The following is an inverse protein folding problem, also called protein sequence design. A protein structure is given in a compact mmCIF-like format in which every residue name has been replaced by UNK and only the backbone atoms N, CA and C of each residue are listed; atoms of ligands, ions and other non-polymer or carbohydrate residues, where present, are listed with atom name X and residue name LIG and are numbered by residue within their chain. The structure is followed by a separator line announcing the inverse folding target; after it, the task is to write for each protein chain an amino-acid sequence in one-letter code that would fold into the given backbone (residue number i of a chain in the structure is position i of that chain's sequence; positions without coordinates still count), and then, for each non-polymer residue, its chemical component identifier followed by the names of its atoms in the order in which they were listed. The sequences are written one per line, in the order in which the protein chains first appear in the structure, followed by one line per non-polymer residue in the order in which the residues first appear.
data_IF_055322289557
#
_entry.id   IF_055322289557
#
_cell.length_a   1.000
_cell.length_b   1.000
_cell.length_c   1.000
_cell.angle_alpha   90.00
_cell.angle_beta   90.00
_cell.angle_gamma   90.00
#
_symmetry.space_group_name_H-M   'P 1'
#
loop_
_entity.id
_entity.type
_entity.pdbx_description
1 polymer ?
#
# COMPACT_ATOMS: atom_id res chain seq x y z
N UNK A 1 -23.06 -2.38 -22.10
CA UNK A 1 -22.26 -3.14 -21.29
C UNK A 1 -20.95 -2.51 -20.84
N UNK A 2 -21.06 -2.17 -19.45
CA UNK A 2 -19.75 -1.45 -18.90
C UNK A 2 -18.63 -2.06 -18.90
N UNK A 3 -17.18 -1.10 -19.36
CA UNK A 3 -15.90 -1.59 -19.23
C UNK A 3 -15.08 -1.90 -18.11
N UNK A 4 -15.03 -3.83 -17.66
CA UNK A 4 -14.47 -4.13 -16.60
C UNK A 4 -13.21 -3.32 -16.34
N UNK A 5 -12.60 -3.44 -15.11
CA UNK A 5 -11.34 -2.88 -14.61
C UNK A 5 -11.01 -3.61 -13.57
N UNK A 6 -9.66 -4.69 -13.70
CA UNK A 6 -9.17 -5.01 -12.56
C UNK A 6 -8.27 -4.57 -11.12
N UNK A 7 -8.30 -4.84 -10.19
CA UNK A 7 -7.94 -3.40 -9.37
C UNK A 7 -7.29 -4.93 -8.32
N UNK A 8 -6.00 -4.72 -8.25
CA UNK A 8 -4.83 -5.25 -6.79
C UNK A 8 -5.34 -4.45 -5.58
N UNK A 9 -5.74 -5.30 -4.64
CA UNK A 9 -5.34 -4.82 -3.07
C UNK A 9 -3.89 -5.00 -2.26
N UNK A 10 -3.33 -4.35 -2.35
CA UNK A 10 -2.34 -4.87 -1.44
C UNK A 10 -2.45 -4.64 0.24
N UNK A 11 -2.10 -5.25 1.62
CA UNK A 11 -2.46 -5.15 2.94
C UNK A 11 -1.58 -5.54 3.45
N UNK A 12 -1.70 -4.72 4.38
CA UNK A 12 -0.24 -5.24 5.56
C UNK A 12 -0.26 -4.67 6.84
N UNK A 13 -1.07 -6.25 7.33
CA UNK A 13 -1.42 -6.62 8.48
C UNK A 13 -0.50 -6.55 9.79
N UNK A 14 0.49 -6.71 9.82
CA UNK A 14 1.62 -6.92 11.03
C UNK A 14 1.80 -5.27 11.60
N UNK A 15 0.80 -4.10 11.48
CA UNK A 15 1.18 -2.98 11.73
C UNK A 15 0.44 -2.76 13.05
N UNK A 16 0.43 -2.81 14.25
CA UNK A 16 -0.24 -2.34 15.35
C UNK A 16 -0.93 -1.17 15.71
N UNK A 17 -2.56 -1.24 15.98
CA UNK A 17 -3.42 -0.44 15.76
C UNK A 17 -2.56 0.81 16.93
N UNK A 18 -1.67 1.01 17.89
CA UNK A 18 -1.20 1.42 18.94
C UNK A 18 0.70 1.24 18.66
N UNK A 19 1.65 1.66 18.17
CA UNK A 19 2.87 1.67 18.34
C UNK A 19 3.19 1.69 16.23
N UNK A 20 3.98 1.21 16.22
CA UNK A 20 5.21 0.62 15.08
C UNK A 20 5.33 -0.90 15.12
N UNK A 21 5.79 -1.07 13.99
CA UNK A 21 5.98 -2.44 13.49
C UNK A 21 7.06 -2.71 14.80
N UNK A 22 7.55 -4.19 14.67
CA UNK A 22 8.97 -4.40 15.45
C UNK A 22 9.75 -4.30 14.66
N UNK A 23 10.15 -4.49 13.61
CA UNK A 23 11.10 -4.38 12.64
C UNK A 23 10.45 -3.80 11.04
N UNK A 24 11.09 -2.71 10.62
CA UNK A 24 10.76 -1.84 9.76
C UNK A 24 11.36 -2.54 8.36
N UNK A 25 11.47 -4.06 8.35
CA UNK A 25 12.16 -5.04 7.45
C UNK A 25 10.97 -5.45 6.66
N UNK A 26 9.92 -5.67 7.28
CA UNK A 26 8.20 -6.26 6.52
C UNK A 26 7.58 -5.15 5.75
N UNK A 27 7.84 -4.07 6.60
CA UNK A 27 7.33 -2.89 6.07
C UNK A 27 8.28 -2.65 4.39
N UNK A 28 9.36 -2.04 5.12
CA UNK A 28 10.22 -2.13 3.28
C UNK A 28 10.00 -2.68 2.55
N UNK A 29 10.07 -4.33 2.93
CA UNK A 29 9.76 -5.42 1.81
C UNK A 29 8.35 -5.06 1.05
N UNK A 30 7.46 -4.57 1.95
CA UNK A 30 5.97 -4.33 1.45
C UNK A 30 6.09 -2.94 0.70
N UNK A 31 6.61 -2.00 0.97
CA UNK A 31 6.48 -1.32 -0.46
C UNK A 31 7.29 -0.77 -1.17
N UNK A 32 8.02 -2.01 -1.44
CA UNK A 32 9.13 -2.44 -2.34
C UNK A 32 8.20 -3.03 -3.33
N UNK A 33 7.39 -4.24 -3.12
CA UNK A 33 6.37 -5.07 -3.48
C UNK A 33 5.33 -3.78 -3.84
N UNK A 34 4.65 -3.28 -3.30
CA UNK A 34 3.80 -2.39 -4.07
C UNK A 34 4.34 -1.66 -4.85
N UNK A 35 5.47 -0.97 -5.24
CA UNK A 35 6.00 0.22 -5.87
C UNK A 35 6.37 -0.76 -7.36
N UNK A 36 6.90 -2.08 -7.16
CA UNK A 36 7.52 -2.94 -8.29
C UNK A 36 5.97 -3.16 -9.11
N UNK A 37 4.41 -3.26 -8.15
CA UNK A 37 3.53 -3.55 -9.08
C UNK A 37 3.24 -2.46 -9.55
N UNK A 38 3.18 -1.33 -9.21
CA UNK A 38 2.80 -0.22 -9.72
C UNK A 38 3.69 0.34 -10.99
N UNK A 39 4.91 -0.12 -11.05
CA UNK A 39 6.03 0.51 -12.02
C UNK A 39 5.53 -0.90 -13.36
N UNK A 40 4.49 -2.08 -12.90
CA UNK A 40 4.21 -3.12 -14.15
C UNK A 40 2.80 -2.33 -14.91
N UNK A 41 2.24 -1.43 -13.98
CA UNK A 41 0.87 -0.66 -15.06
C UNK A 41 1.23 0.09 -15.87
N UNK A 42 0.20 -0.63 -16.65
CA UNK A 42 0.65 0.21 -17.99
C UNK A 42 0.21 1.98 -17.97
N UNK A 43 -0.58 2.28 -17.41
CA UNK A 43 -0.95 4.23 -17.23
C UNK A 43 -0.51 4.64 -15.96
N UNK A 44 0.96 3.95 -14.92
CA UNK A 44 1.01 4.42 -13.64
C UNK A 44 -0.32 4.92 -13.03
N UNK A 45 -1.07 4.50 -12.85
CA UNK A 45 -2.28 5.54 -12.13
C UNK A 45 -2.01 5.33 -10.40
N UNK A 46 -2.20 6.91 -10.05
CA UNK A 46 -1.96 7.12 -8.49
C UNK A 46 -2.77 5.87 -7.68
N UNK A 47 -1.58 5.70 -6.72
CA UNK A 47 -1.62 4.81 -5.73
C UNK A 47 -2.55 5.39 -4.52
N UNK A 48 -4.21 4.60 -4.66
CA UNK A 48 -4.93 4.31 -2.89
C UNK A 48 -4.40 4.17 -1.91
N UNK A 49 -3.77 4.82 -0.72
CA UNK A 49 -3.36 4.79 -0.10
C UNK A 49 -4.51 4.76 1.31
N UNK A 50 -4.30 3.83 2.43
CA UNK A 50 -5.33 4.08 3.48
C UNK A 50 -4.89 3.54 5.09
N UNK A 51 -5.46 4.14 5.47
CA UNK A 51 -5.30 3.81 7.34
C UNK A 51 -6.77 3.75 7.69
N UNK A 52 -6.69 3.86 9.00
CA UNK A 52 -8.35 4.47 9.84
C UNK A 52 -8.46 5.88 9.56
N UNK A 53 -7.59 6.67 9.84
CA UNK A 53 -7.71 8.26 9.79
C UNK A 53 -7.35 8.78 8.50
N UNK A 54 -6.31 8.11 7.36
CA UNK A 54 -5.77 8.34 6.47
C UNK A 54 -4.39 9.13 6.51
N UNK A 55 -4.11 9.06 7.90
CA UNK A 55 -2.67 10.30 8.07
C UNK A 55 -1.76 9.56 8.48
N UNK A 56 -1.57 8.85 9.46
CA UNK A 56 -0.49 8.23 10.50
C UNK A 56 0.30 6.92 9.52
N UNK A 57 -0.13 6.27 9.42
CA UNK A 57 0.38 4.82 8.64
C UNK A 57 0.20 5.14 6.79
N UNK A 58 -1.24 5.79 7.00
CA UNK A 58 -0.64 6.44 4.86
C UNK A 58 0.54 6.74 4.46
N UNK A 59 0.93 8.48 5.66
CA UNK A 59 1.99 9.12 5.36
C UNK A 59 3.27 8.59 5.71
N UNK A 60 3.14 7.59 6.50
CA UNK A 60 4.54 6.84 6.38
C UNK A 60 4.88 6.04 5.37
N UNK A 61 3.79 5.31 4.84
CA UNK A 61 4.14 4.38 3.32
C UNK A 61 4.82 5.25 2.49
N UNK A 62 3.89 6.70 2.21
CA UNK A 62 4.44 7.74 1.35
C UNK A 62 5.92 8.60 1.10
#
# INVERSE_FOLDING_TARGET
DEPERRITQFHYTDWPDQGVPASPHSFVQFVRTVMTSQQRAQASPPLLVHCSAGVGRTGTFI
#
